data_IF_565320196057
#
_entry.id   IF_565320196057
#
_cell.length_a   1.000
_cell.length_b   1.000
_cell.length_c   1.000
_cell.angle_alpha   90.00
_cell.angle_beta   90.00
_cell.angle_gamma   90.00
#
_symmetry.space_group_name_H-M   'P 1'
#
loop_
_entity.id
_entity.type
_entity.pdbx_description
1 polymer ?
#
# COMPACT_ATOMS: atom_id res chain seq x y z
N UNK A 1 -4.91 -0.73 -19.57
CA UNK A 1 -6.11 -0.68 -18.69
C UNK A 1 -7.46 -0.56 -19.20
N UNK A 2 -8.53 -1.67 -18.98
CA UNK A 2 -9.60 -1.96 -19.02
C UNK A 2 -10.29 -1.25 -17.64
N UNK A 3 -10.65 -0.05 -17.55
CA UNK A 3 -11.04 0.16 -16.75
C UNK A 3 -12.87 0.08 -16.27
N UNK A 4 -14.10 0.17 -15.32
CA UNK A 4 -15.10 -0.07 -15.65
C UNK A 4 -15.83 1.22 -15.96
N UNK A 5 -16.53 1.06 -16.73
CA UNK A 5 -17.66 1.81 -17.53
C UNK A 5 -18.90 1.52 -16.76
N UNK A 6 -19.94 2.55 -16.89
CA UNK A 6 -21.53 3.29 -16.33
C UNK A 6 -22.21 2.21 -17.98
N UNK A 7 -23.15 2.29 -17.84
CA UNK A 7 -24.12 1.77 -18.66
C UNK A 7 -24.26 3.15 -20.18
N UNK A 8 -23.51 3.93 -19.98
CA UNK A 8 -23.17 5.18 -21.15
C UNK A 8 -21.95 5.13 -21.74
N UNK A 9 -21.22 3.87 -21.36
CA UNK A 9 -19.93 3.63 -21.85
C UNK A 9 -19.00 4.92 -21.22
N UNK A 10 -19.31 5.46 -20.19
CA UNK A 10 -18.13 6.50 -19.38
C UNK A 10 -17.71 5.93 -18.47
N UNK A 11 -16.27 6.72 -17.97
CA UNK A 11 -15.69 5.65 -16.75
C UNK A 11 -16.45 6.14 -15.60
N UNK A 12 -17.16 4.95 -14.98
CA UNK A 12 -18.02 4.72 -13.52
C UNK A 12 -16.43 5.55 -12.77
N UNK A 13 -16.99 6.20 -11.63
CA UNK A 13 -16.59 6.92 -10.97
C UNK A 13 -17.10 6.00 -9.15
N UNK A 14 -16.05 5.64 -9.13
CA UNK A 14 -16.30 5.46 -6.68
C UNK A 14 -15.81 6.42 -5.73
N UNK A 15 -16.58 6.34 -4.77
CA UNK A 15 -15.87 7.38 -3.89
C UNK A 15 -15.16 5.77 -3.22
N UNK A 16 -14.19 6.87 -2.10
CA UNK A 16 -13.44 5.95 -0.93
C UNK A 16 -13.84 7.02 0.58
N UNK A 17 -13.47 6.50 1.66
CA UNK A 17 -13.93 7.35 3.09
C UNK A 17 -12.80 8.28 3.02
N UNK A 18 -13.41 9.65 3.49
CA UNK A 18 -13.03 10.76 3.40
C UNK A 18 -13.34 11.24 1.86
N UNK A 19 -13.89 11.20 1.00
CA UNK A 19 -13.76 11.88 -0.26
C UNK A 19 -15.21 12.41 -0.57
N UNK A 20 -15.77 13.88 -0.39
CA UNK A 20 -16.77 14.43 -0.64
C UNK A 20 -17.43 13.79 -1.97
N UNK A 21 -16.64 13.38 -2.97
CA UNK A 21 -17.32 13.39 -4.44
C UNK A 21 -17.05 12.12 -5.07
N UNK A 22 -17.92 11.22 -5.36
CA UNK A 22 -17.10 10.01 -6.81
C UNK A 22 -16.12 10.57 -7.71
N UNK A 23 -14.61 10.19 -7.42
CA UNK A 23 -13.61 11.01 -8.83
C UNK A 23 -12.53 9.66 -8.78
N UNK A 24 -12.91 8.57 -8.20
CA UNK A 24 -11.89 7.68 -8.46
C UNK A 24 -12.24 6.49 -9.50
N UNK A 25 -11.55 6.21 -10.68
CA UNK A 25 -11.35 5.49 -11.51
C UNK A 25 -11.24 4.14 -11.34
N UNK A 26 -11.86 2.76 -11.71
CA UNK A 26 -11.61 1.65 -11.08
C UNK A 26 -11.65 0.62 -12.04
N UNK A 27 -11.26 -0.83 -11.89
CA UNK A 27 -11.40 -1.61 -12.68
C UNK A 27 -12.17 -2.65 -11.54
N UNK A 28 -13.37 -2.68 -11.87
CA UNK A 28 -14.23 -3.31 -10.48
C UNK A 28 -13.53 -3.56 -9.45
N UNK A 29 -12.98 -4.83 -8.36
CA UNK A 29 -12.97 -4.25 -7.17
C UNK A 29 -10.87 -4.55 -7.03
N UNK A 30 -10.20 -4.40 -8.35
CA UNK A 30 -8.62 -5.30 -8.58
C UNK A 30 -8.06 -3.91 -9.16
N UNK A 31 -8.50 -2.94 -8.90
CA UNK A 31 -7.68 -1.83 -9.90
C UNK A 31 -6.34 -1.54 -9.74
N UNK A 32 -5.41 -1.83 -8.65
CA UNK A 32 -4.46 -1.91 -8.66
C UNK A 32 -3.44 -3.15 -9.41
N UNK A 33 -4.17 -4.02 -9.18
CA UNK A 33 -3.41 -5.58 -10.37
C UNK A 33 -3.70 -5.05 -11.98
N UNK A 34 -5.03 -4.49 -12.24
CA UNK A 34 -5.47 -4.55 -13.70
C UNK A 34 -3.87 -3.67 -14.24
N UNK A 35 -3.65 -2.30 -13.32
CA UNK A 35 -3.09 -1.35 -13.53
C UNK A 35 -1.38 -2.06 -13.61
N UNK A 36 -1.13 -2.52 -12.52
CA UNK A 36 0.37 -3.12 -12.17
C UNK A 36 0.72 -4.48 -13.74
N UNK A 37 -0.52 -5.07 -13.69
CA UNK A 37 0.09 -6.15 -15.20
C UNK A 37 -0.17 -5.74 -16.08
N UNK A 38 -0.55 -4.58 -16.35
CA UNK A 38 -0.71 -4.08 -18.03
C UNK A 38 0.49 -2.93 -18.04
N UNK A 39 1.09 -2.57 -16.94
CA UNK A 39 2.71 -1.67 -16.73
C UNK A 39 3.81 -2.44 -17.00
N UNK A 40 3.55 -3.87 -16.15
CA UNK A 40 4.79 -4.84 -16.33
C UNK A 40 4.52 -5.21 -18.14
N UNK A 41 3.32 -5.80 -18.57
CA UNK A 41 3.68 -6.48 -19.50
C UNK A 41 3.94 -5.44 -20.61
N UNK A 42 3.85 -3.99 -20.73
CA UNK A 42 4.36 -2.83 -21.72
C UNK A 42 5.91 -2.73 -21.64
N UNK A 43 6.13 -3.05 -20.33
CA UNK A 43 7.78 -2.77 -19.30
C UNK A 43 8.62 -3.87 -20.33
N UNK A 44 7.99 -5.02 -20.55
CA UNK A 44 8.78 -6.13 -20.78
C UNK A 44 8.57 -6.22 -23.11
N UNK A 45 7.03 -5.40 -23.51
CA UNK A 45 6.97 -5.30 -24.71
C UNK A 45 8.02 -4.10 -25.27
N UNK A 46 9.14 -3.41 -24.05
CA UNK A 46 10.08 -1.97 -24.82
C UNK A 46 11.23 -2.85 -24.78
N UNK A 47 11.87 -2.83 -26.22
CA UNK A 47 13.43 -3.72 -26.21
C UNK A 47 14.64 -2.67 -25.64
N UNK A 48 14.55 -1.70 -25.13
CA UNK A 48 15.55 -0.43 -24.47
C UNK A 48 15.27 -0.96 -22.92
N UNK A 49 14.55 -1.57 -22.50
CA UNK A 49 14.13 -1.82 -21.05
C UNK A 49 14.63 -3.14 -21.14
N UNK A 50 16.03 -3.55 -19.83
CA UNK A 50 15.92 -4.53 -19.46
C UNK A 50 15.40 -4.83 -17.93
N UNK A 51 15.08 -6.17 -17.80
CA UNK A 51 14.36 -6.94 -16.48
C UNK A 51 14.74 -7.53 -16.08
N UNK A 52 15.33 -7.58 -14.21
CA UNK A 52 16.01 -8.19 -13.51
C UNK A 52 15.79 -8.99 -12.70
N UNK A 53 14.57 -10.40 -12.76
CA UNK A 53 14.40 -10.66 -11.75
C UNK A 53 14.79 -11.54 -10.85
N UNK A 54 14.33 -11.81 -9.61
CA UNK A 54 15.20 -12.56 -8.80
C UNK A 54 16.72 -11.67 -8.32
N UNK A 55 16.76 -10.40 -7.98
CA UNK A 55 17.81 -9.90 -7.93
C UNK A 55 17.72 -8.83 -6.46
N UNK A 56 18.42 -8.90 -5.63
CA UNK A 56 18.34 -8.20 -4.66
C UNK A 56 19.55 -7.08 -4.47
N UNK A 57 18.59 -5.85 -4.34
CA UNK A 57 19.66 -4.36 -3.95
C UNK A 57 20.23 -4.34 -2.77
N UNK A 58 21.46 -4.71 -2.46
CA UNK A 58 22.24 -4.60 -1.24
C UNK A 58 22.74 -3.29 -1.05
N UNK A 59 22.99 -2.52 -1.54
CA UNK A 59 23.70 -0.86 -1.37
C UNK A 59 23.88 -0.20 -3.09
N UNK A 60 23.93 1.19 -2.53
CA UNK A 60 24.50 1.92 -3.70
C UNK A 60 25.78 1.97 -3.76
N UNK A 61 26.32 2.16 -5.18
CA UNK A 61 27.75 2.46 -5.51
C UNK A 61 27.65 3.95 -5.44
N UNK A 62 28.92 4.63 -4.20
CA UNK A 62 29.04 6.39 -4.62
C UNK A 62 30.29 6.86 -4.59
N UNK A 63 30.65 8.01 -5.37
CA UNK A 63 31.72 8.50 -5.44
C UNK A 63 32.63 8.73 -3.58
N UNK A 64 31.41 8.89 -2.57
CA UNK A 64 32.48 9.01 -1.39
C UNK A 64 32.11 7.83 -0.80
N UNK A 65 31.65 6.40 -1.12
CA UNK A 65 32.24 5.28 -0.55
C UNK A 65 33.53 4.81 -1.04
N UNK A 66 33.75 5.05 -2.43
CA UNK A 66 35.24 4.60 -3.21
C UNK A 66 35.84 5.67 -2.96
N UNK A 67 36.00 6.46 -1.81
CA UNK A 67 36.99 7.57 -1.46
C UNK A 67 37.63 8.17 -3.02
N UNK A 68 36.96 8.30 -3.85
CA UNK A 68 36.89 9.33 -5.25
C UNK A 68 36.62 10.25 -4.43
N UNK A 69 37.48 11.66 -4.63
CA UNK A 69 37.91 13.07 -4.31
C UNK A 69 36.96 13.86 -5.28
N UNK A 70 35.89 13.90 -4.56
CA UNK A 70 34.64 14.52 -6.05
C UNK A 70 33.64 14.46 -4.93
N UNK A 71 32.65 15.25 -5.62
CA UNK A 71 31.41 15.70 -4.65
C UNK A 71 30.47 14.52 -4.63
N UNK A 72 29.56 13.83 -3.71
CA UNK A 72 29.18 12.88 -3.19
C UNK A 72 28.04 12.99 -4.56
N UNK A 73 28.40 11.48 -5.58
CA UNK A 73 27.62 11.21 -6.51
C UNK A 73 27.13 10.02 -6.58
N UNK A 74 25.91 9.44 -7.46
CA UNK A 74 24.99 7.89 -7.08
C UNK A 74 26.17 7.38 -8.58
N UNK A 75 26.71 6.37 -8.00
CA UNK A 75 27.42 5.77 -9.60
C UNK A 75 26.71 4.80 -10.13
N UNK A 76 25.97 3.69 -9.08
CA UNK A 76 25.08 2.80 -9.11
C UNK A 76 24.63 1.74 -8.48
N UNK A 77 23.98 0.71 -8.65
CA UNK A 77 23.91 -0.33 -7.07
C UNK A 77 25.09 -1.54 -7.18
N UNK A 78 25.06 -2.57 -6.19
CA UNK A 78 25.04 -4.00 -6.02
C UNK A 78 23.70 -4.56 -5.72
N UNK A 79 23.70 -5.82 -6.70
CA UNK A 79 22.52 -6.69 -6.46
C UNK A 79 23.31 -7.72 -6.44
N UNK A 80 22.58 -8.84 -5.54
CA UNK A 80 22.70 -10.22 -5.16
C UNK A 80 21.87 -11.20 -6.38
N UNK A 81 22.34 -11.82 -7.28
CA UNK A 81 22.02 -12.70 -7.96
C UNK A 81 21.25 -13.76 -7.07
N UNK A 82 19.89 -14.16 -7.22
CA UNK A 82 19.51 -14.87 -5.71
C UNK A 82 19.64 -16.49 -6.42
N UNK A 83 19.70 -16.71 -7.61
CA UNK A 83 19.70 -17.53 -8.16
C UNK A 83 21.13 -18.02 -8.47
N UNK A 84 22.11 -17.39 -8.54
CA UNK A 84 23.64 -17.94 -8.60
C UNK A 84 24.33 -17.62 -7.80
N UNK A 85 23.96 -16.59 -6.44
CA UNK A 85 24.72 -16.27 -5.41
C UNK A 85 25.53 -15.25 -5.22
N UNK A 86 25.94 -14.57 -6.87
CA UNK A 86 26.67 -13.60 -7.52
C UNK A 86 26.21 -12.44 -6.59
N UNK A 87 26.89 -11.83 -6.62
CA UNK A 87 27.03 -9.98 -6.75
C UNK A 87 27.59 -9.35 -7.81
N UNK A 88 26.77 -8.82 -8.84
CA UNK A 88 26.64 -8.41 -9.64
C UNK A 88 26.70 -6.47 -9.02
N UNK A 89 27.71 -5.45 -9.83
CA UNK A 89 27.75 -4.09 -10.03
C UNK A 89 27.15 -3.52 -11.09
N UNK A 90 26.14 -2.53 -10.83
CA UNK A 90 25.14 -1.88 -11.85
C UNK A 90 25.98 -0.70 -11.45
N UNK A 91 26.34 -0.55 -13.33
CA UNK A 91 27.00 1.50 -13.04
C UNK A 91 25.70 1.86 -14.04
N UNK A 92 25.29 3.15 -13.72
CA UNK A 92 24.40 3.99 -14.12
C UNK A 92 24.90 5.39 -13.72
N UNK A 93 24.67 6.23 -14.91
CA UNK A 93 24.67 7.20 -14.11
C UNK A 93 24.02 7.99 -13.38
N UNK A 94 22.24 7.68 -13.46
CA UNK A 94 21.14 7.84 -12.84
C UNK A 94 20.78 6.61 -12.08
N UNK A 95 20.73 6.44 -10.80
CA UNK A 95 20.21 5.54 -10.16
C UNK A 95 18.01 5.61 -9.59
N UNK A 96 17.44 5.38 -9.87
CA UNK A 96 16.17 5.35 -9.39
C UNK A 96 16.11 4.78 -8.42
N UNK A 97 15.52 4.90 -6.88
CA UNK A 97 15.03 3.87 -5.97
C UNK A 97 13.01 3.87 -5.73
N UNK A 98 12.50 2.92 -6.25
CA UNK A 98 10.95 2.85 -6.32
C UNK A 98 10.85 1.46 -5.40
N UNK A 99 11.66 1.77 -4.28
CA UNK A 99 11.15 0.05 -3.42
C UNK A 99 10.17 0.20 -2.90
N UNK A 100 9.27 1.15 -2.73
CA UNK A 100 8.21 0.99 -2.04
C UNK A 100 8.72 1.39 -0.69
N UNK A 101 7.73 1.13 0.37
CA UNK A 101 7.66 1.38 1.95
C UNK A 101 8.72 0.55 2.98
N UNK A 102 7.91 0.70 4.15
CA UNK A 102 8.80 -0.40 5.56
C UNK A 102 7.98 -0.95 6.19
N UNK A 103 6.51 -1.11 5.48
CA UNK A 103 5.26 -1.14 6.76
C UNK A 103 5.56 -3.24 7.09
N UNK A 104 6.47 -3.53 6.35
CA UNK A 104 6.49 -5.18 7.12
C UNK A 104 7.40 -5.20 8.33
N UNK A 105 8.05 -3.78 9.12
CA UNK A 105 7.90 -3.51 10.28
C UNK A 105 7.20 -3.96 11.29
N UNK A 106 5.89 -3.60 11.09
CA UNK A 106 4.77 -4.22 12.09
C UNK A 106 4.02 -5.51 11.84
N UNK A 107 3.21 -5.65 12.82
CA UNK A 107 3.02 -7.32 12.93
C UNK A 107 1.49 -7.93 12.07
N UNK A 108 0.97 -6.91 11.91
CA UNK A 108 0.08 -6.65 10.37
C UNK A 108 0.08 -5.78 9.79
N UNK A 109 0.25 -5.87 8.78
CA UNK A 109 0.45 -4.80 7.43
C UNK A 109 -0.39 -5.37 6.24
N UNK A 110 -0.80 -4.66 5.83
CA UNK A 110 -1.42 -4.87 4.25
C UNK A 110 -0.68 -5.06 3.35
N UNK A 111 1.02 -4.80 3.50
CA UNK A 111 1.98 -4.61 2.39
C UNK A 111 2.92 -5.95 2.20
N UNK A 112 3.36 -6.67 1.14
CA UNK A 112 4.10 -7.75 0.97
C UNK A 112 5.51 -7.98 1.86
N UNK A 113 5.85 -8.94 1.88
CA UNK A 113 7.27 -9.59 2.71
C UNK A 113 8.18 -9.21 2.13
N UNK A 114 8.46 -8.17 1.01
CA UNK A 114 9.25 -7.25 0.44
C UNK A 114 9.55 -5.75 0.83
N UNK A 115 8.61 -5.43 1.35
CA UNK A 115 8.04 -3.92 2.00
C UNK A 115 8.68 -3.67 3.45
N UNK A 116 10.31 -3.95 3.17
CA UNK A 116 10.97 -3.73 4.62
C UNK A 116 12.05 -2.54 4.69
N UNK A 117 11.82 -1.09 3.76
CA UNK A 117 11.85 -0.15 3.93
C UNK A 117 14.02 -0.29 2.95
N UNK A 118 14.52 -1.30 2.35
CA UNK A 118 15.35 -0.95 1.96
C UNK A 118 15.64 0.02 1.01
N UNK A 119 15.12 0.58 0.60
CA UNK A 119 15.34 1.46 -0.73
C UNK A 119 15.62 2.81 0.67
N UNK A 120 15.28 3.10 1.47
CA UNK A 120 15.17 4.33 2.44
C UNK A 120 16.80 4.04 3.17
N UNK A 121 16.64 3.04 3.33
CA UNK A 121 18.42 2.33 3.88
C UNK A 121 19.51 2.53 3.45
N UNK A 122 19.66 1.90 2.03
CA UNK A 122 20.25 2.14 0.93
C UNK A 122 20.83 3.83 0.66
N UNK A 123 19.98 4.44 0.31
CA UNK A 123 19.39 6.11 0.51
C UNK A 123 20.43 6.88 1.89
N UNK A 124 19.77 6.21 2.81
CA UNK A 124 20.48 7.21 4.15
C UNK A 124 21.87 6.69 4.34
N UNK A 125 21.93 5.42 3.67
CA UNK A 125 23.39 4.86 4.31
C UNK A 125 24.50 5.84 3.06
N UNK A 126 23.70 6.23 2.14
CA UNK A 126 24.70 6.72 0.96
C UNK A 126 24.65 7.96 1.40
N UNK A 127 24.01 8.62 2.19
CA UNK A 127 23.94 9.95 3.02
C UNK A 127 22.70 10.60 2.64
N UNK A 128 21.68 10.23 2.24
CA UNK A 128 20.45 11.18 1.86
C UNK A 128 19.94 11.47 3.32
N UNK A 129 19.01 12.90 3.56
CA UNK A 129 18.06 12.81 4.48
C UNK A 129 16.68 11.85 4.29
N UNK A 130 16.54 11.58 5.33
CA UNK A 130 15.70 10.88 5.44
C UNK A 130 14.22 11.68 6.31
N UNK A 131 12.93 11.54 6.14
CA UNK A 131 12.01 12.28 7.35
C UNK A 131 10.98 12.28 7.30
N UNK A 132 10.17 11.70 8.54
CA UNK A 132 8.91 11.58 8.55
C UNK A 132 8.32 10.29 8.94
N UNK A 133 9.75 9.35 9.41
CA UNK A 133 9.27 8.15 9.49
C UNK A 133 8.42 7.23 10.53
N UNK A 134 8.08 8.28 11.62
CA UNK A 134 7.24 8.26 12.66
C UNK A 134 5.84 8.00 11.43
N UNK A 135 5.74 8.81 10.74
CA UNK A 135 4.03 8.84 10.01
C UNK A 135 3.82 7.85 9.35
N UNK A 136 3.09 6.71 9.74
CA UNK A 136 2.66 5.95 9.26
C UNK A 136 0.95 5.80 9.03
N UNK A 137 0.83 5.43 7.78
CA UNK A 137 -0.86 5.24 7.45
C UNK A 137 -1.19 3.49 7.85
N UNK A 138 -2.52 3.69 9.06
CA UNK A 138 -3.09 2.03 9.29
C UNK A 138 -3.99 2.26 8.45
N UNK A 139 -4.30 1.11 7.51
CA UNK A 139 -5.50 1.06 7.05
C UNK A 139 -6.15 0.33 7.65
N UNK A 140 -7.60 0.72 8.11
CA UNK A 140 -8.41 0.34 8.93
C UNK A 140 -9.06 -0.90 9.26
N UNK A 141 -9.16 -1.56 7.89
CA UNK A 141 -9.82 -2.80 7.45
C UNK A 141 -8.87 -3.85 6.86
N UNK A 142 -8.21 -4.65 7.59
CA UNK A 142 -7.48 -5.79 7.56
C UNK A 142 -7.60 -6.81 7.51
N UNK A 143 -7.74 -7.69 6.84
CA UNK A 143 -8.45 -9.02 7.14
C UNK A 143 -7.63 -9.74 8.39
N UNK A 144 -8.72 -10.13 9.72
CA UNK A 144 -7.78 -10.80 10.67
C UNK A 144 -7.96 -12.34 10.18
N UNK A 145 -7.14 -13.23 9.35
CA UNK A 145 -7.31 -14.57 9.28
C UNK A 145 -6.28 -15.68 9.54
N UNK A 146 -6.30 -16.42 10.15
CA UNK A 146 -4.60 -17.02 10.05
C UNK A 146 -3.97 -17.34 9.16
N UNK A 147 -4.46 -17.90 7.95
CA UNK A 147 -4.30 -18.55 6.36
C UNK A 147 -4.15 -17.24 5.75
N UNK A 148 -4.92 -15.61 6.09
CA UNK A 148 -4.54 -14.82 5.14
C UNK A 148 -4.43 -13.22 5.45
N UNK A 149 -3.14 -13.53 5.85
CA UNK A 149 -2.45 -12.41 6.65
C UNK A 149 -2.01 -11.85 5.43
N UNK A 150 -2.33 -10.08 5.68
CA UNK A 150 -2.16 -8.87 4.77
C UNK A 150 -3.35 -8.83 3.94
N UNK A 151 -4.16 -9.45 3.80
CA UNK A 151 -5.30 -9.71 3.13
C UNK A 151 -6.49 -8.07 3.31
N UNK A 152 -5.83 -7.25 2.73
CA UNK A 152 -6.76 -5.57 2.50
C UNK A 152 -8.02 -5.91 2.19
N UNK A 153 -9.07 -5.72 2.99
CA UNK A 153 -10.85 -5.37 2.53
C UNK A 153 -10.51 -4.22 2.39
N UNK A 154 -11.23 -3.89 0.74
CA UNK A 154 -11.04 -2.93 0.35
C UNK A 154 -12.03 -1.80 1.11
N UNK A 155 -11.63 -0.14 0.92
CA UNK A 155 -12.14 0.93 1.63
C UNK A 155 -13.51 1.24 1.11
N UNK A 156 -13.50 1.34 -0.48
CA UNK A 156 -15.07 0.47 -1.06
C UNK A 156 -16.13 0.05 -0.48
N UNK A 157 -15.91 -0.76 0.08
CA UNK A 157 -16.89 -2.07 0.93
C UNK A 157 -17.48 -0.77 1.83
N UNK A 158 -16.85 0.18 2.40
CA UNK A 158 -16.93 1.56 4.09
C UNK A 158 -17.95 2.44 3.20
N UNK A 159 -17.38 2.80 2.04
CA UNK A 159 -17.49 3.82 0.82
C UNK A 159 -19.23 3.37 0.24
N UNK A 160 -19.42 2.16 0.05
CA UNK A 160 -20.72 1.25 -0.05
C UNK A 160 -21.64 0.85 1.31
N UNK A 161 -21.41 0.94 2.04
CA UNK A 161 -22.17 1.30 3.30
C UNK A 161 -22.26 0.41 4.16
N UNK A 162 -20.91 -0.43 4.46
CA UNK A 162 -21.00 -1.62 5.40
C UNK A 162 -20.43 -0.78 6.93
N UNK A 163 -20.59 -1.17 7.91
CA UNK A 163 -20.29 -1.14 8.95
C UNK A 163 -19.32 -1.44 9.98
N UNK A 164 -19.09 -0.91 10.65
CA UNK A 164 -17.84 -1.43 11.78
C UNK A 164 -18.98 -1.73 13.25
N UNK A 165 -18.97 -3.37 13.50
CA UNK A 165 -19.61 -3.79 14.53
C UNK A 165 -18.94 -4.25 15.75
N UNK A 166 -19.36 -4.15 17.07
CA UNK A 166 -18.21 -4.84 18.46
C UNK A 166 -19.10 -6.17 18.01
N UNK A 167 -18.28 -7.48 18.90
CA UNK A 167 -19.15 -8.51 19.26
C UNK A 167 -20.64 -8.46 19.76
N UNK A 168 -21.14 -7.47 20.09
CA UNK A 168 -22.56 -7.70 20.74
C UNK A 168 -23.34 -6.92 19.07
N UNK A 169 -22.75 -6.92 18.20
CA UNK A 169 -23.57 -6.17 16.44
C UNK A 169 -23.94 -4.34 17.20
N UNK A 170 -23.33 -3.78 18.61
CA UNK A 170 -23.30 -2.67 18.18
C UNK A 170 -22.32 -1.84 16.92
N UNK A 171 -22.94 -1.04 16.78
CA UNK A 171 -21.91 0.23 15.73
C UNK A 171 -21.53 1.29 16.34
N UNK A 172 -20.13 1.15 16.55
CA UNK A 172 -19.59 1.87 17.20
C UNK A 172 -19.26 3.23 16.64
N UNK A 173 -18.49 3.37 15.97
CA UNK A 173 -18.06 4.46 14.70
C UNK A 173 -18.71 6.07 15.18
N UNK A 174 -19.98 6.11 15.27
CA UNK A 174 -20.84 7.57 15.58
C UNK A 174 -20.35 7.49 16.85
N UNK A 175 -19.73 7.17 17.66
CA UNK A 175 -19.16 7.06 19.11
C UNK A 175 -18.02 8.49 18.80
N UNK A 176 -17.17 8.10 17.72
CA UNK A 176 -15.94 8.73 17.38
C UNK A 176 -15.61 10.09 16.39
N UNK A 177 -16.23 9.62 15.61
CA UNK A 177 -17.15 10.78 14.58
C UNK A 177 -18.35 11.05 13.80
N UNK A 178 -18.81 12.05 13.46
CA UNK A 178 -20.33 11.93 12.89
C UNK A 178 -20.16 11.15 11.62
N UNK A 179 -19.39 11.28 11.00
CA UNK A 179 -19.25 10.58 9.32
C UNK A 179 -18.80 9.23 9.58
N UNK A 180 -19.01 8.16 10.88
CA UNK A 180 -19.07 7.41 10.87
C UNK A 180 -17.82 6.32 10.34
N UNK A 181 -18.35 4.97 9.20
CA UNK A 181 -17.02 4.33 9.11
C UNK A 181 -16.52 5.24 7.45
N UNK A 182 -17.62 6.59 7.54
CA UNK A 182 -16.71 7.48 6.17
C UNK A 182 -15.82 8.09 6.39
N UNK A 183 -15.69 8.52 8.23
CA UNK A 183 -14.66 9.12 8.47
C UNK A 183 -13.01 9.01 7.80
N UNK A 184 -12.22 9.95 7.93
CA UNK A 184 -10.52 9.65 7.99
C UNK A 184 -10.11 8.19 8.19
N UNK A 185 -9.33 7.52 7.51
CA UNK A 185 -8.59 6.48 7.88
C UNK A 185 -8.04 6.35 9.30
N UNK A 186 -7.45 7.64 9.51
CA UNK A 186 -6.78 7.70 10.84
C UNK A 186 -7.32 7.61 11.90
N UNK A 187 -8.68 7.93 11.61
CA UNK A 187 -9.85 7.89 12.71
C UNK A 187 -10.51 6.94 12.89
N UNK A 188 -10.97 6.21 11.88
CA UNK A 188 -11.70 5.12 11.85
C UNK A 188 -10.39 3.87 12.25
N UNK A 189 -9.06 4.04 12.35
CA UNK A 189 -8.26 2.58 13.02
C UNK A 189 -7.95 3.11 14.32
N UNK A 190 -8.24 4.64 14.74
CA UNK A 190 -7.27 4.54 15.91
C UNK A 190 -9.47 3.99 16.66
N UNK A 191 -10.08 4.28 15.94
CA UNK A 191 -11.16 3.98 17.04
C UNK A 191 -11.74 2.59 16.77
N UNK A 192 -10.80 1.59 15.82
CA UNK A 192 -11.09 0.04 16.05
C UNK A 192 -9.69 -0.34 17.12
N UNK A 193 -8.56 0.51 17.18
CA UNK A 193 -7.82 0.03 18.36
C UNK A 193 -7.84 0.36 19.20
N UNK A 194 -8.92 1.15 20.06
CA UNK A 194 -9.08 2.17 20.84
C UNK A 194 -10.64 0.35 21.52
N UNK A 195 -11.49 0.21 20.92
CA UNK A 195 -12.17 -0.51 21.21
C UNK A 195 -11.89 -2.16 21.15
N UNK A 196 -11.09 -2.38 20.48
CA UNK A 196 -9.67 -3.59 20.36
C UNK A 196 -9.31 -3.70 22.07
N UNK A 197 -8.71 -2.84 22.30
CA UNK A 197 -8.02 -2.38 23.81
C UNK A 197 -8.81 -2.29 24.89
N UNK A 198 -9.73 -1.44 24.70
CA UNK A 198 -10.80 -1.46 25.69
C UNK A 198 -11.77 -2.88 26.18
N UNK A 199 -12.46 -3.65 24.95
CA UNK A 199 -12.64 -4.78 25.52
C UNK A 199 -12.18 -6.01 25.56
N UNK A 200 -10.59 -5.96 25.63
CA UNK A 200 -9.74 -7.12 25.46
C UNK A 200 -9.73 -8.31 24.17
N UNK A 201 -10.42 -7.46 23.36
CA UNK A 201 -10.79 -8.34 22.50
C UNK A 201 -9.72 -8.29 20.75
N UNK A 202 -9.45 -9.25 19.98
CA UNK A 202 -8.60 -9.48 19.10
C UNK A 202 -8.86 -8.26 17.47
N UNK A 203 -10.14 -8.44 17.06
CA UNK A 203 -10.52 -8.03 16.03
C UNK A 203 -12.08 -7.45 16.26
N UNK A 204 -12.18 -6.01 15.58
CA UNK A 204 -14.00 -6.38 14.90
C UNK A 204 -14.65 -6.84 13.61
N UNK A 205 -15.89 -6.26 13.62
CA UNK A 205 -16.34 -7.16 12.32
C UNK A 205 -16.69 -5.60 11.71
N UNK A 206 -16.90 -5.94 10.09
CA UNK A 206 -17.02 -5.36 9.09
C UNK A 206 -18.60 -6.32 8.16
N UNK A 207 -19.47 -5.52 8.73
CA UNK A 207 -20.61 -5.78 8.28
C UNK A 207 -21.49 -5.10 6.92
N UNK A 208 -22.04 -6.00 6.01
CA UNK A 208 -22.12 -5.65 4.70
C UNK A 208 -23.67 -6.75 4.36
N UNK A 209 -24.21 -7.19 5.37
CA UNK A 209 -24.58 -8.43 5.36
C UNK A 209 -25.92 -7.58 4.66
N UNK A 210 -26.58 -6.43 5.10
CA UNK A 210 -27.68 -5.83 5.16
C UNK A 210 -27.78 -5.13 3.69
N UNK A 211 -26.89 -5.62 2.51
CA UNK A 211 -27.36 -4.98 1.14
C UNK A 211 -27.58 -6.71 0.56
N UNK A 212 -28.63 -6.57 -0.84
CA UNK A 212 -28.64 -7.49 -1.57
C UNK A 212 -27.67 -8.68 -1.67
N UNK A 213 -27.61 -9.67 -1.61
CA UNK A 213 -26.45 -10.52 -1.96
C UNK A 213 -25.71 -10.60 -3.83
N UNK A 214 -26.80 -10.40 -4.27
CA UNK A 214 -26.47 -9.81 -6.18
C UNK A 214 -25.46 -8.63 -5.66
N UNK A 215 -25.66 -7.59 -5.48
CA UNK A 215 -25.25 -5.96 -5.27
C UNK A 215 -23.74 -6.25 -4.49
N UNK A 216 -23.71 -7.35 -3.77
CA UNK A 216 -21.97 -7.39 -2.83
C UNK A 216 -21.18 -8.37 -3.69
N UNK A 217 -21.92 -9.18 -4.43
CA UNK A 217 -21.06 -10.41 -5.54
C UNK A 217 -20.91 -9.67 -6.73
N UNK A 218 -21.79 -8.80 -7.38
CA UNK A 218 -21.27 -7.71 -8.41
C UNK A 218 -20.26 -6.39 -8.41
N UNK A 219 -20.78 -5.60 -6.44
CA UNK A 219 -19.42 -4.86 -6.61
C UNK A 219 -18.15 -5.36 -5.89
N UNK A 220 -18.17 -6.48 -5.79
CA UNK A 220 -16.81 -6.96 -4.93
C UNK A 220 -16.39 -8.26 -5.33
N UNK A 221 -16.41 -8.80 -7.12
CA UNK A 221 -16.25 -9.96 -7.18
C UNK A 221 -14.81 -10.70 -6.79
N UNK A 222 -13.87 -9.84 -6.51
CA UNK A 222 -12.64 -10.79 -6.30
C UNK A 222 -12.55 -10.73 -5.07
N UNK A 223 -13.00 -9.79 -4.19
CA UNK A 223 -13.11 -9.63 -2.90
C UNK A 223 -14.51 -10.95 -2.06
N UNK A 224 -15.39 -11.33 -3.00
CA UNK A 224 -16.08 -12.36 -2.28
C UNK A 224 -15.56 -13.72 -2.56
N UNK A 225 -14.68 -13.91 -3.75
CA UNK A 225 -14.46 -15.05 -4.15
C UNK A 225 -12.97 -15.40 -2.95
N UNK A 226 -12.44 -14.52 -2.90
CA UNK A 226 -11.44 -14.83 -1.83
C UNK A 226 -11.44 -15.11 -0.87
N UNK A 227 -12.76 -14.59 0.13
CA UNK A 227 -13.67 -14.55 1.05
C UNK A 227 -14.16 -16.24 1.73
N UNK A 228 -15.01 -16.02 0.19
CA UNK A 228 -15.24 -17.67 0.09
C UNK A 228 -14.45 -18.77 0.40
N UNK A 229 -13.27 -18.83 -0.57
CA UNK A 229 -12.26 -19.65 -0.30
C UNK A 229 -11.99 -19.59 1.32
N UNK A 230 -11.90 -18.83 2.21
CA UNK A 230 -11.54 -18.77 3.34
C UNK A 230 -12.51 -19.15 4.39
N UNK A 231 -13.60 -19.67 3.78
CA UNK A 231 -15.13 -19.77 4.61
C UNK A 231 -15.75 -18.32 5.11
N UNK A 232 -15.81 -17.66 4.54
CA UNK A 232 -16.88 -16.19 5.16
C UNK A 232 -17.34 -15.92 3.71
N UNK A 233 -18.61 -16.08 3.81
CA UNK A 233 -19.57 -15.73 3.16
C UNK A 233 -20.34 -14.41 3.23
N UNK A 234 -19.67 -12.92 2.37
CA UNK A 234 -19.75 -12.36 3.17
C UNK A 234 -21.08 -11.59 2.67
N UNK A 235 -22.15 -12.41 1.67
CA UNK A 235 -23.75 -12.13 2.18
C UNK A 235 -24.07 -12.46 2.98
N UNK A 236 -23.62 -13.23 3.77
CA UNK A 236 -24.51 -13.51 4.90
C UNK A 236 -23.49 -13.68 6.64
N UNK A 237 -22.02 -13.39 6.19
CA UNK A 237 -21.31 -13.39 7.62
C UNK A 237 -20.19 -12.04 7.17
N UNK A 238 -20.30 -11.79 8.62
CA UNK A 238 -19.73 -10.38 8.92
C UNK A 238 -17.85 -10.75 8.77
N UNK A 239 -17.18 -10.23 8.47
CA UNK A 239 -16.02 -9.82 8.00
C UNK A 239 -15.15 -9.16 9.42
N UNK A 240 -14.48 -10.58 10.22
CA UNK A 240 -13.17 -10.17 11.10
C UNK A 240 -12.19 -9.11 10.68
N UNK A 241 -12.27 -8.14 11.24
CA UNK A 241 -10.96 -7.26 10.52
C UNK A 241 -10.32 -6.55 11.66
N UNK A 242 -8.96 -5.99 11.14
CA UNK A 242 -8.11 -5.49 12.74
C UNK A 242 -7.49 -4.45 11.54
N UNK A 243 -6.70 -2.72 12.21
CA UNK A 243 -5.99 -1.88 11.69
C UNK A 243 -4.28 -2.82 11.00
N UNK A 244 -3.60 -2.11 10.04
CA UNK A 244 -3.13 -2.90 9.86
C UNK A 244 -1.88 -1.67 9.25
N UNK A 245 -0.70 -1.55 9.53
CA UNK A 245 0.10 -0.52 9.06
C UNK A 245 0.30 -1.02 7.19
N UNK A 246 -0.11 0.38 6.70
CA UNK A 246 -0.55 0.54 4.73
C UNK A 246 0.45 0.95 4.28
N UNK A 247 0.83 2.29 4.51
CA UNK A 247 1.74 3.05 4.07
C UNK A 247 2.80 3.73 4.57
N UNK A 248 3.89 4.08 4.37
CA UNK A 248 5.04 4.98 4.62
C UNK A 248 5.05 6.16 4.52
N UNK A 249 4.75 6.93 4.96
CA UNK A 249 4.62 8.79 4.68
C UNK A 249 5.79 9.25 4.85
N UNK A 250 6.52 8.61 5.36
CA UNK A 250 8.27 9.44 5.53
C UNK A 250 8.99 8.89 3.98
N UNK A 251 10.51 9.35 4.10
CA UNK A 251 10.75 8.90 3.37
C UNK A 251 12.02 8.97 3.05
N UNK A 252 12.95 9.01 1.77
CA UNK A 252 13.82 10.09 1.10
C UNK A 252 13.32 11.07 0.77
N UNK A 253 13.86 12.20 1.07
CA UNK A 253 13.63 13.64 1.08
C UNK A 253 14.16 13.97 -0.48
N UNK A 254 13.11 14.76 -0.93
CA UNK A 254 13.40 14.59 -2.75
C UNK A 254 12.80 15.97 -3.04
N UNK A 255 13.47 16.62 -3.90
CA UNK A 255 12.97 17.81 -4.69
C UNK A 255 11.56 17.51 -5.45
N UNK A 256 11.37 18.41 -6.42
CA UNK A 256 10.02 18.72 -7.08
C UNK A 256 10.44 17.80 -8.34
N UNK A 257 11.63 17.29 -8.77
CA UNK A 257 12.01 16.39 -9.66
C UNK A 257 12.37 14.92 -9.46
N UNK A 258 11.86 14.72 -7.96
CA UNK A 258 12.42 13.04 -7.54
C UNK A 258 13.98 13.32 -7.05
N UNK A 259 14.67 14.31 -7.43
CA UNK A 259 16.18 14.31 -7.38
C UNK A 259 16.26 14.14 -5.56
N UNK A 260 17.37 13.48 -5.23
CA UNK A 260 17.83 13.62 -4.06
C UNK A 260 18.73 14.73 -3.56
N UNK A 261 19.60 14.81 -2.67
CA UNK A 261 20.87 15.50 -2.27
C UNK A 261 22.39 14.57 -3.24
N UNK A 262 22.17 14.17 -3.19
CA UNK A 262 23.05 12.99 -4.27
C UNK A 262 22.91 13.17 -5.36
N UNK A 263 23.95 13.60 -6.37
CA UNK A 263 24.22 13.50 -7.89
C UNK A 263 23.19 12.40 -8.61
N UNK A 264 22.23 12.07 -9.40
CA UNK A 264 22.34 10.72 -9.85
C UNK A 264 21.58 9.87 -9.07
N UNK A 265 21.00 10.33 -8.06
CA UNK A 265 20.28 9.46 -7.19
C UNK A 265 19.11 10.23 -7.28
N UNK A 266 17.62 9.31 -7.01
CA UNK A 266 16.36 9.66 -7.44
C UNK A 266 15.74 8.98 -6.49
N UNK A 267 14.65 9.12 -5.78
CA UNK A 267 13.39 8.17 -5.23
C UNK A 267 12.07 8.63 -5.48
N UNK A 268 11.41 7.55 -5.80
CA UNK A 268 10.25 7.80 -6.59
C UNK A 268 8.83 7.22 -5.71
N UNK A 269 7.71 7.32 -6.32
CA UNK A 269 6.96 6.14 -4.84
C UNK A 269 6.82 6.57 -3.56
N UNK A 270 6.55 5.10 -3.17
CA UNK A 270 6.20 5.03 -1.46
C UNK A 270 8.06 5.11 -1.10
N UNK A 271 9.00 5.17 -1.90
CA UNK A 271 10.38 5.64 -0.98
C UNK A 271 10.59 7.04 -0.85
N UNK A 272 9.93 7.68 -1.14
CA UNK A 272 10.21 9.04 -1.54
C UNK A 272 9.44 9.95 -0.23
N UNK A 273 10.43 10.71 0.69
CA UNK A 273 9.34 11.88 1.02
C UNK A 273 8.92 13.32 -0.02
N UNK A 274 8.08 13.39 -0.20
CA UNK A 274 7.36 14.57 -0.83
C UNK A 274 6.62 16.02 -0.08
N UNK A 275 6.32 15.83 1.09
CA UNK A 275 5.21 15.86 2.03
C UNK A 275 3.73 16.08 1.53
N UNK A 276 3.50 15.01 0.33
CA UNK A 276 2.04 15.10 -0.12
C UNK A 276 1.52 14.09 1.02
N UNK A 277 1.96 13.03 0.97
CA UNK A 277 1.10 12.12 2.14
C UNK A 277 1.44 12.21 3.70
N UNK A 278 0.17 12.05 4.60
CA UNK A 278 0.03 12.30 5.80
C UNK A 278 -0.34 10.89 6.27
N UNK A 279 -0.54 10.87 7.41
CA UNK A 279 -0.98 9.60 8.13
C UNK A 279 -2.32 9.15 7.96
N UNK A 280 -3.26 9.96 7.71
CA UNK A 280 -4.22 10.55 7.25
C UNK A 280 -4.88 9.46 5.83
#
# INVERSE_FOLDING_TARGET
VQFTLDEQEQLHLTREGGHSQRRIIHAADATGRAISTTLVQRAQEQQNITIFENYIAIDLISSYKLDLNESNRALGLYALDEKTQIVHSFLAPFTALACGGAMKAYLYTSNPDIATGDGMAMAYRAGCRVANMEFNQFHPTCLYHPQARSFLITEAMRGEGAYLRLPDGERFMLRFDERAELAPRDIVARAIDYEIKRLGIRHVWLDITHKPAEFVKEHFPTLYARLLELGIDITTDMIPVVPAAHYTCGGVMVDEHSQTVIAGLYAIGETCYTGLHGAN
#
